data_IF_701935706450
#
_entry.id   IF_701935706450
#
_cell.length_a   1.000
_cell.length_b   1.000
_cell.length_c   1.000
_cell.angle_alpha   90.00
_cell.angle_beta   90.00
_cell.angle_gamma   90.00
#
_symmetry.space_group_name_H-M   'P 1'
#
loop_
_entity.id
_entity.type
_entity.pdbx_description
1 polymer ?
#
# COMPACT_ATOMS: atom_id res chain seq x y z
N UNK A 1 16.42 -3.09 2.57
CA UNK A 1 15.10 -3.59 3.70
C UNK A 1 15.12 -5.39 3.67
N UNK A 2 15.29 -5.81 4.36
CA UNK A 2 14.91 -7.18 4.83
C UNK A 2 13.41 -7.16 5.07
N UNK A 3 13.08 -7.98 4.21
CA UNK A 3 11.73 -8.83 4.34
C UNK A 3 11.51 -10.28 4.56
N UNK A 4 10.86 -10.68 6.16
CA UNK A 4 11.38 -11.76 6.59
C UNK A 4 9.51 -12.08 6.93
N UNK A 5 9.16 -13.47 7.11
CA UNK A 5 7.89 -14.22 6.86
C UNK A 5 6.85 -14.14 5.71
N UNK A 6 5.63 -13.82 5.99
CA UNK A 6 4.65 -13.39 5.73
C UNK A 6 3.40 -12.72 6.01
N UNK A 7 2.88 -12.12 5.21
CA UNK A 7 1.55 -11.05 5.64
C UNK A 7 0.47 -11.98 6.25
N UNK A 8 0.01 -11.41 7.39
CA UNK A 8 -1.36 -12.49 8.43
C UNK A 8 -1.96 -12.55 7.43
N UNK A 9 -3.08 -13.39 7.67
CA UNK A 9 -4.40 -13.48 6.42
C UNK A 9 -5.32 -12.06 7.74
N UNK A 10 -6.03 -11.16 6.58
CA UNK A 10 -6.61 -10.43 6.47
C UNK A 10 -5.73 -9.03 6.81
N UNK A 11 -4.60 -9.26 6.15
CA UNK A 11 -3.69 -7.64 5.97
C UNK A 11 -3.44 -7.44 4.33
N UNK A 12 -3.61 -6.47 3.63
CA UNK A 12 -3.12 -6.44 2.50
C UNK A 12 -1.46 -6.21 2.25
N UNK A 13 -1.14 -5.71 0.50
CA UNK A 13 -0.37 -5.28 0.10
C UNK A 13 0.01 -3.66 0.80
N UNK A 14 -1.57 -3.06 0.73
CA UNK A 14 -1.48 -1.20 1.45
C UNK A 14 -1.25 -1.56 2.72
N UNK A 15 -1.54 -2.48 3.57
CA UNK A 15 -1.00 -2.44 4.65
C UNK A 15 0.77 -2.44 5.27
N UNK A 16 0.85 -3.50 4.03
CA UNK A 16 2.68 -3.74 4.14
C UNK A 16 3.03 -2.18 3.67
N UNK A 17 2.49 -1.77 2.82
CA UNK A 17 3.63 -0.54 2.06
C UNK A 17 3.28 0.11 3.03
N UNK A 18 2.16 1.05 3.92
CA UNK A 18 2.35 2.21 4.89
C UNK A 18 2.84 2.30 5.71
N UNK A 19 3.29 0.39 5.77
CA UNK A 19 4.34 0.07 7.04
C UNK A 19 5.56 0.22 6.65
N UNK A 20 6.10 0.29 5.43
CA UNK A 20 7.24 0.38 4.79
C UNK A 20 7.82 1.87 4.74
N UNK A 21 6.64 2.61 4.58
CA UNK A 21 6.86 4.16 4.37
C UNK A 21 7.18 4.66 5.60
N UNK A 22 6.02 4.41 6.48
CA UNK A 22 6.59 4.90 8.03
C UNK A 22 8.37 4.49 8.18
N UNK A 23 8.45 2.72 8.13
CA UNK A 23 9.85 2.71 8.47
C UNK A 23 10.75 3.41 8.22
N UNK A 24 10.83 3.52 6.48
CA UNK A 24 11.54 4.05 5.48
C UNK A 24 11.73 5.64 5.81
N UNK A 25 10.53 6.44 6.22
CA UNK A 25 11.00 7.78 6.43
C UNK A 25 11.24 7.80 7.69
N UNK A 26 11.28 7.16 8.90
CA UNK A 26 11.76 7.54 10.01
C UNK A 26 13.19 6.86 9.91
N UNK A 27 13.61 6.55 9.41
CA UNK A 27 15.11 5.89 8.79
C UNK A 27 15.75 7.14 8.63
N UNK A 28 14.98 7.88 7.89
CA UNK A 28 15.66 9.25 6.76
C UNK A 28 16.75 8.39 5.66
N UNK A 29 16.03 8.01 4.35
CA UNK A 29 16.45 7.96 3.07
C UNK A 29 16.55 8.80 2.32
N UNK A 30 16.36 9.87 2.23
CA UNK A 30 16.51 10.78 1.52
C UNK A 30 17.72 10.98 0.74
N UNK A 31 18.31 10.72 -0.98
CA UNK A 31 19.10 10.35 -1.62
C UNK A 31 19.61 8.93 -1.61
N UNK A 32 19.02 8.17 -0.80
CA UNK A 32 19.55 6.74 -1.04
C UNK A 32 18.10 5.78 -1.85
N UNK A 33 18.94 4.66 -2.26
CA UNK A 33 18.46 3.64 -3.27
C UNK A 33 18.05 2.74 -1.96
N UNK A 34 16.58 2.31 -2.14
CA UNK A 34 16.64 1.52 -1.49
C UNK A 34 16.41 -0.24 -1.99
N UNK A 35 17.04 -1.19 -1.44
CA UNK A 35 16.44 -2.76 -2.27
C UNK A 35 15.95 -3.62 -1.46
N UNK A 36 14.93 -3.86 -1.80
CA UNK A 36 13.96 -4.89 -1.27
C UNK A 36 14.80 -6.58 -1.21
N UNK A 37 14.87 -7.27 0.16
CA UNK A 37 15.26 -8.51 -0.09
C UNK A 37 15.17 -8.97 0.70
N UNK A 38 15.54 -10.44 0.86
CA UNK A 38 15.01 -11.39 2.14
C UNK A 38 14.46 -12.19 1.67
N UNK A 39 13.77 -13.89 2.85
CA UNK A 39 12.78 -14.09 2.61
C UNK A 39 11.39 -14.51 2.36
N UNK A 40 11.17 -13.69 2.57
CA UNK A 40 9.67 -12.62 2.80
C UNK A 40 9.64 -12.45 1.03
N UNK A 41 10.31 -11.67 0.58
CA UNK A 41 9.77 -11.85 -0.89
C UNK A 41 9.05 -12.89 -1.88
N UNK A 42 9.34 -13.96 -1.57
CA UNK A 42 8.46 -15.38 -2.32
C UNK A 42 6.92 -15.48 -1.97
N UNK A 43 6.67 -14.55 -0.93
CA UNK A 43 5.49 -14.09 -0.47
C UNK A 43 5.12 -13.34 -0.92
N UNK A 44 5.72 -12.01 -1.92
CA UNK A 44 5.39 -11.11 -2.12
C UNK A 44 5.03 -11.28 -4.20
N UNK A 45 3.91 -11.06 -4.57
CA UNK A 45 3.64 -10.57 -5.70
C UNK A 45 4.19 -9.60 -6.33
N UNK A 46 4.64 -9.97 -7.94
CA UNK A 46 5.42 -8.91 -8.19
C UNK A 46 4.17 -7.57 -8.46
N UNK A 47 2.62 -7.54 -8.01
CA UNK A 47 2.28 -6.45 -8.27
C UNK A 47 2.42 -5.77 -6.62
N UNK A 48 2.44 -6.70 -5.80
CA UNK A 48 2.47 -6.02 -4.19
C UNK A 48 4.12 -5.16 -4.08
N UNK A 49 4.47 -5.93 -4.71
CA UNK A 49 6.72 -5.52 -4.89
C UNK A 49 6.14 -3.97 -5.73
N UNK A 50 5.72 -3.90 -6.91
CA UNK A 50 5.27 -2.86 -7.43
C UNK A 50 4.42 -1.44 -7.12
N UNK A 51 3.42 -1.95 -5.75
CA UNK A 51 3.22 -0.83 -4.96
C UNK A 51 4.34 -0.07 -4.05
N UNK A 52 4.98 -1.27 -3.75
CA UNK A 52 5.81 -0.83 -2.54
C UNK A 52 7.31 0.33 -2.97
N UNK A 53 7.47 -0.29 -4.39
CA UNK A 53 8.40 0.77 -5.44
C UNK A 53 8.51 1.99 -5.83
N UNK A 54 6.22 2.18 -5.79
CA UNK A 54 6.10 3.25 -6.63
C UNK A 54 5.81 4.08 -5.61
N UNK A 55 5.88 3.93 -4.15
CA UNK A 55 5.74 4.76 -3.07
C UNK A 55 6.99 5.60 -2.81
N UNK A 56 7.99 5.23 -3.13
CA UNK A 56 9.47 5.98 -3.11
C UNK A 56 9.38 6.93 -2.98
N UNK A 57 8.75 7.93 -3.36
CA UNK A 57 8.81 9.60 -3.39
C UNK A 57 8.01 9.65 -1.92
N UNK A 58 6.96 8.97 -1.64
CA UNK A 58 6.25 9.06 -0.09
C UNK A 58 7.19 8.44 1.25
N UNK A 59 8.08 7.65 1.28
CA UNK A 59 9.07 7.34 1.94
C UNK A 59 10.77 8.21 1.94
N UNK A 60 9.72 8.62 0.69
CA UNK A 60 11.39 9.65 0.61
C UNK A 60 12.88 9.21 0.27
N UNK A 61 13.02 8.32 -0.75
CA UNK A 61 13.69 7.60 -1.54
C UNK A 61 13.98 7.65 -2.31
N UNK A 62 15.74 7.88 -3.23
CA UNK A 62 15.32 8.07 -4.98
C UNK A 62 14.61 6.90 -5.89
N UNK A 63 14.81 5.70 -5.53
CA UNK A 63 13.61 5.05 -5.89
C UNK A 63 13.83 3.76 -4.85
N UNK A 64 13.27 2.58 -4.61
CA UNK A 64 12.74 1.66 -4.21
C UNK A 64 12.50 0.49 -5.20
N UNK A 65 13.55 -0.50 -5.26
CA UNK A 65 13.55 -1.69 -6.08
C UNK A 65 14.02 -3.24 -5.97
N UNK A 66 13.31 -4.27 -6.51
CA UNK A 66 13.00 -5.94 -5.94
C UNK A 66 14.12 -6.34 -6.79
N UNK A 67 14.73 -7.12 -6.73
CA UNK A 67 15.86 -8.16 -7.66
C UNK A 67 14.62 -8.95 -8.70
N UNK A 68 15.55 -9.08 -9.67
CA UNK A 68 14.72 -10.27 -10.65
C UNK A 68 14.76 -11.39 -10.02
N UNK A 69 13.68 -12.51 -10.05
CA UNK A 69 13.47 -13.70 -9.47
C UNK A 69 12.51 -14.33 -10.09
N UNK A 70 11.97 -15.25 -9.64
CA UNK A 70 11.28 -16.42 -10.06
C UNK A 70 9.87 -15.56 -10.39
N UNK A 71 9.09 -14.68 -9.32
CA UNK A 71 8.24 -14.26 -9.72
C UNK A 71 8.21 -13.29 -10.56
N UNK A 72 9.32 -12.68 -11.40
CA UNK A 72 9.34 -11.84 -12.61
C UNK A 72 9.07 -12.83 -13.52
N UNK A 73 9.56 -13.51 -13.71
CA UNK A 73 9.21 -14.56 -14.63
C UNK A 73 8.00 -15.03 -14.73
N UNK A 74 7.49 -15.40 -13.64
CA UNK A 74 5.89 -16.00 -13.48
C UNK A 74 5.21 -14.59 -13.84
N UNK A 75 5.62 -13.42 -13.95
CA UNK A 75 4.73 -12.17 -14.53
C UNK A 75 4.53 -12.09 -16.31
N UNK A 76 5.96 -12.29 -16.50
CA UNK A 76 6.27 -12.19 -17.97
C UNK A 76 5.28 -13.18 -18.40
N UNK A 77 5.04 -14.43 -17.95
CA UNK A 77 4.80 -15.91 -18.34
C UNK A 77 3.15 -15.38 -18.77
N UNK A 78 2.51 -14.52 -17.44
CA UNK A 78 0.94 -14.54 -17.50
C UNK A 78 0.88 -12.46 -18.25
N UNK A 79 2.24 -11.75 -18.39
CA UNK A 79 1.71 -10.60 -19.29
C UNK A 79 1.77 -11.30 -20.73
N UNK A 80 1.85 -12.52 -20.73
CA UNK A 80 1.83 -12.45 -22.61
C UNK A 80 3.24 -12.67 -23.18
N UNK A 81 4.39 -12.44 -22.80
CA UNK A 81 5.79 -12.83 -22.90
C UNK A 81 5.80 -13.84 -23.88
N UNK A 82 6.51 -13.76 -24.61
CA UNK A 82 6.62 -15.28 -25.61
C UNK A 82 7.96 -15.78 -25.23
N UNK A 83 8.35 -17.18 -25.05
CA UNK A 83 9.02 -18.30 -24.19
C UNK A 83 11.00 -17.42 -24.59
N UNK A 84 10.97 -17.05 -25.84
CA UNK A 84 12.13 -16.85 -25.88
C UNK A 84 12.32 -15.53 -25.24
N UNK A 85 11.70 -14.78 -25.47
CA UNK A 85 12.11 -13.49 -24.62
C UNK A 85 12.28 -13.74 -22.93
N UNK A 86 11.64 -14.45 -22.17
CA UNK A 86 11.74 -14.74 -20.92
C UNK A 86 12.93 -15.53 -21.24
N UNK A 87 13.17 -16.66 -21.87
CA UNK A 87 14.62 -17.00 -21.45
C UNK A 87 15.54 -16.31 -21.79
N UNK A 88 15.44 -15.58 -22.82
CA UNK A 88 16.68 -14.08 -22.45
C UNK A 88 16.15 -13.63 -21.54
N UNK A 89 15.83 -13.03 -21.02
CA UNK A 89 15.78 -11.98 -19.88
C UNK A 89 16.33 -12.93 -18.42
N UNK A 90 15.83 -14.27 -18.02
CA UNK A 90 16.06 -14.89 -17.18
C UNK A 90 17.83 -14.77 -17.34
N UNK A 91 18.21 -15.59 -18.52
CA UNK A 91 19.76 -15.90 -18.92
C UNK A 91 20.44 -14.57 -18.60
N UNK A 92 19.75 -13.61 -19.44
CA UNK A 92 20.89 -12.76 -19.09
C UNK A 92 20.96 -12.06 -17.51
N UNK A 93 19.71 -11.39 -16.76
CA UNK A 93 20.05 -11.27 -15.73
C UNK A 93 20.70 -12.14 -14.45
N UNK A 94 20.81 -13.34 -14.79
CA UNK A 94 21.62 -13.86 -14.28
C UNK A 94 23.10 -13.71 -14.19
N UNK A 95 23.55 -13.75 -15.62
CA UNK A 95 24.70 -13.25 -16.19
C UNK A 95 25.37 -11.70 -15.97
N UNK A 96 24.40 -11.55 -15.85
CA UNK A 96 24.65 -9.92 -15.14
C UNK A 96 24.62 -9.27 -14.06
N UNK A 97 24.14 -10.44 -12.94
CA UNK A 97 24.16 -10.44 -11.22
C UNK A 97 23.05 -9.57 -11.03
N UNK A 98 21.81 -9.31 -11.74
CA UNK A 98 20.81 -8.56 -11.51
C UNK A 98 19.10 -9.77 -10.74
N UNK A 99 20.01 -11.12 -10.73
CA UNK A 99 18.85 -11.94 -10.51
C UNK A 99 19.04 -12.44 -8.66
N UNK A 100 18.48 -11.98 -8.28
CA UNK A 100 17.99 -12.63 -6.51
C UNK A 100 19.66 -13.37 -6.14
N UNK A 101 20.07 -12.82 -5.21
CA UNK A 101 21.13 -12.96 -4.62
C UNK A 101 21.26 -13.12 -2.74
N UNK A 102 22.01 -13.67 -1.99
CA UNK A 102 22.25 -13.61 -0.66
C UNK A 102 23.59 -12.69 -0.57
N UNK A 103 24.35 -12.71 -1.55
CA UNK A 103 25.36 -12.54 -1.28
C UNK A 103 25.89 -10.76 -1.53
N UNK A 104 24.88 -10.31 -1.48
CA UNK A 104 25.16 -8.72 -1.26
C UNK A 104 25.33 -7.97 -0.21
N UNK A 105 26.30 -6.90 0.10
CA UNK A 105 26.60 -6.57 1.35
C UNK A 105 26.41 -4.84 0.51
N UNK A 106 25.22 -4.05 1.99
CA UNK A 106 24.68 -3.05 1.77
C UNK A 106 24.84 -2.18 2.84
N UNK A 107 25.05 -0.92 2.25
CA UNK A 107 25.90 0.12 3.21
C UNK A 107 24.64 0.05 4.97
N UNK A 108 23.43 -0.24 4.71
CA UNK A 108 22.70 -0.06 6.10
C UNK A 108 21.75 -1.23 5.35
N UNK A 109 20.79 -1.49 7.12
CA UNK A 109 19.99 -2.31 6.83
C UNK A 109 18.96 -2.21 7.68
N UNK A 110 17.46 -2.28 6.92
CA UNK A 110 16.88 -2.32 7.49
C UNK A 110 15.61 -3.53 7.89
N UNK A 111 15.28 -4.25 9.07
CA UNK A 111 14.48 -5.61 8.51
C UNK A 111 13.18 -5.03 9.33
N UNK A 112 11.90 -5.52 8.22
CA UNK A 112 10.24 -6.18 9.07
C UNK A 112 10.38 -7.34 8.66
N UNK A 113 9.72 -8.00 9.63
CA UNK A 113 9.00 -9.03 10.07
C UNK A 113 7.46 -9.10 9.38
N UNK A 114 6.89 -9.10 8.45
CA UNK A 114 5.85 -9.34 7.76
C UNK A 114 4.69 -9.74 8.62
N UNK A 115 5.34 -10.82 9.22
CA UNK A 115 4.23 -11.24 10.01
C UNK A 115 3.71 -10.07 11.88
N UNK A 116 4.44 -8.92 11.21
CA UNK A 116 3.36 -8.23 12.47
C UNK A 116 3.01 -6.96 11.71
N UNK A 117 2.76 -7.37 10.83
CA UNK A 117 1.83 -5.98 9.58
C UNK A 117 0.34 -6.04 10.27
N UNK A 118 -0.06 -5.28 10.54
CA UNK A 118 -1.28 -5.01 10.80
C UNK A 118 -2.59 -4.01 9.93
N UNK A 119 -3.90 -4.50 10.10
CA UNK A 119 -4.57 -3.63 9.45
C UNK A 119 -4.47 -2.06 9.60
N UNK A 120 -4.22 -1.58 8.81
CA UNK A 120 -3.29 0.48 8.60
C UNK A 120 -4.16 0.93 7.52
N UNK A 121 -4.55 2.43 8.49
CA UNK A 121 -4.83 3.43 7.17
C UNK A 121 -3.45 4.60 7.38
N UNK A 122 -3.77 5.69 6.62
CA UNK A 122 -2.52 6.58 7.01
C UNK A 122 -3.45 7.87 6.66
N UNK A 123 -3.34 9.11 7.30
CA UNK A 123 -3.56 10.40 7.37
C UNK A 123 -3.49 10.83 8.69
N UNK A 124 -3.88 12.08 8.44
CA UNK A 124 -5.11 12.77 8.29
C UNK A 124 -4.30 14.04 6.44
N UNK A 125 -2.68 13.94 7.05
CA UNK A 125 -1.84 14.94 6.14
C UNK A 125 -0.93 14.15 5.24
N UNK A 126 -0.74 13.40 5.36
CA UNK A 126 0.90 12.49 4.85
C UNK A 126 0.27 10.99 4.51
N UNK A 127 1.12 10.34 4.21
CA UNK A 127 1.00 9.08 3.44
C UNK A 127 1.67 8.05 4.70
N UNK A 128 3.06 8.85 5.26
CA UNK A 128 3.63 8.39 6.35
C UNK A 128 2.94 8.95 7.58
N UNK A 129 1.82 9.41 7.82
CA UNK A 129 1.15 9.64 9.18
C UNK A 129 -0.16 8.36 9.55
N UNK A 130 0.84 7.11 9.60
CA UNK A 130 0.30 5.63 10.18
C UNK A 130 -0.41 5.81 11.10
N UNK A 131 -1.10 5.09 10.84
CA UNK A 131 -2.55 4.59 11.56
C UNK A 131 -3.24 3.19 11.60
N UNK A 132 -3.20 2.76 12.95
CA UNK A 132 -3.99 1.40 13.02
C UNK A 132 -5.51 1.31 12.89
N UNK A 133 -5.84 0.80 11.96
CA UNK A 133 -7.24 0.87 11.72
C UNK A 133 -8.00 0.66 13.41
N UNK A 134 -8.03 -0.08 14.05
CA UNK A 134 -8.06 -0.24 15.55
C UNK A 134 -8.47 1.14 16.11
N UNK A 135 -7.06 1.71 16.23
CA UNK A 135 -6.94 3.36 16.69
C UNK A 135 -7.72 4.23 15.63
N UNK A 136 -8.38 4.26 14.79
CA UNK A 136 -9.35 5.05 13.61
C UNK A 136 -9.41 6.12 14.27
N UNK A 137 -11.36 5.76 15.07
CA UNK A 137 -11.86 6.71 15.64
C UNK A 137 -11.25 7.55 16.77
N UNK A 138 -9.98 6.75 17.44
CA UNK A 138 -9.57 7.99 18.66
C UNK A 138 -8.20 8.90 17.85
N UNK A 139 -7.74 8.52 17.03
CA UNK A 139 -6.80 8.93 15.90
C UNK A 139 -7.48 10.33 15.60
N UNK A 140 -8.41 10.07 15.00
CA UNK A 140 -9.58 11.33 14.30
C UNK A 140 -10.13 12.11 15.54
N UNK A 141 -10.49 12.13 16.83
CA UNK A 141 -10.81 12.78 17.45
C UNK A 141 -9.85 13.80 17.24
N UNK A 142 -8.23 13.50 17.71
CA UNK A 142 -7.28 13.93 17.83
C UNK A 142 -6.56 14.90 17.07
N UNK A 143 -7.41 14.43 15.85
CA UNK A 143 -6.59 15.19 14.48
C UNK A 143 -7.69 16.22 14.34
N UNK A 144 -8.84 16.12 14.26
CA UNK A 144 -10.06 16.58 14.45
C UNK A 144 -9.91 18.11 15.13
N UNK A 145 -9.45 17.86 16.73
CA UNK A 145 -8.69 19.23 17.50
C UNK A 145 -8.15 20.08 17.06
N UNK A 146 -6.89 19.41 16.62
CA UNK A 146 -5.68 19.92 16.18
C UNK A 146 -5.88 20.46 14.61
N UNK A 147 -6.58 20.13 13.61
CA UNK A 147 -6.75 20.80 12.73
C UNK A 147 -8.08 21.72 12.82
N UNK A 148 -8.91 21.93 13.61
CA UNK A 148 -10.23 22.68 13.28
C UNK A 148 -10.10 23.53 14.39
N UNK A 149 -9.39 23.66 15.55
CA UNK A 149 -9.38 24.02 17.24
C UNK A 149 -10.71 24.12 17.51
N UNK A 150 -11.32 23.47 17.16
CA UNK A 150 -12.53 23.15 17.75
C UNK A 150 -12.88 21.80 18.83
N UNK A 151 -13.47 21.87 19.92
CA UNK A 151 -13.64 20.83 20.86
C UNK A 151 -15.18 20.52 20.52
N UNK A 152 -16.11 20.72 19.72
CA UNK A 152 -17.30 20.30 19.09
C UNK A 152 -17.27 19.89 17.57
N UNK A 153 -18.05 19.14 17.35
CA UNK A 153 -18.01 19.03 15.79
C UNK A 153 -19.88 20.08 15.64
N UNK A 154 -19.60 19.97 14.59
CA UNK A 154 -20.03 21.25 13.69
C UNK A 154 -20.88 20.09 12.83
N UNK A 155 -22.53 20.89 12.77
CA UNK A 155 -23.82 19.87 12.13
C UNK A 155 -24.12 20.93 10.41
N UNK A 156 -24.14 20.71 9.56
CA UNK A 156 -24.91 21.92 8.66
C UNK A 156 -25.89 21.12 7.51
N UNK A 157 -27.04 21.01 7.39
CA UNK A 157 -28.08 21.26 6.23
C UNK A 157 -27.77 21.38 5.01
N UNK A 158 -27.52 20.48 4.00
CA UNK A 158 -27.17 20.95 3.42
C UNK A 158 -28.58 21.57 2.04
N UNK A 159 -28.74 22.48 1.82
CA UNK A 159 -29.26 23.45 0.87
C UNK A 159 -29.89 22.28 -0.28
N UNK A 160 -30.97 22.69 -0.07
CA UNK A 160 -32.19 21.77 -1.41
C UNK A 160 -31.98 20.02 -1.00
N UNK A 161 -31.63 19.66 0.23
CA UNK A 161 -31.98 17.97 0.47
C UNK A 161 -32.56 18.19 1.42
N UNK A 162 -32.29 16.75 2.30
CA UNK A 162 -33.34 16.25 3.42
C UNK A 162 -32.02 15.81 4.71
N UNK A 163 -31.06 15.80 4.00
CA UNK A 163 -30.56 15.29 5.37
C UNK A 163 -28.88 16.60 5.35
N UNK A 164 -28.25 16.19 6.93
CA UNK A 164 -27.09 17.03 6.98
C UNK A 164 -25.96 16.27 7.14
N UNK A 165 -24.83 17.28 6.67
CA UNK A 165 -23.42 16.48 7.02
C UNK A 165 -22.62 16.90 8.54
N UNK A 166 -21.97 16.31 8.88
CA UNK A 166 -21.25 16.72 10.28
C UNK A 166 -19.71 17.03 9.75
N UNK A 167 -18.74 16.99 10.99
CA UNK A 167 -17.31 17.15 11.03
C UNK A 167 -17.09 15.66 11.02
N UNK A 168 -15.85 14.81 10.04
CA UNK A 168 -15.77 13.73 9.90
C UNK A 168 -17.00 12.89 9.09
N UNK A 169 -17.71 13.44 8.61
CA UNK A 169 -18.83 12.70 7.46
C UNK A 169 -18.04 12.53 5.85
N UNK A 170 -17.60 11.41 5.75
CA UNK A 170 -16.62 10.76 4.62
C UNK A 170 -17.62 11.71 3.05
N UNK A 171 -17.23 12.33 2.66
CA UNK A 171 -17.96 12.73 1.26
C UNK A 171 -17.20 11.69 -0.20
N UNK A 172 -16.13 11.61 -0.10
CA UNK A 172 -15.57 10.92 -1.09
C UNK A 172 -14.96 9.67 -0.82
N UNK A 173 -15.46 8.52 -1.36
CA UNK A 173 -14.40 6.82 -1.12
C UNK A 173 -14.64 6.54 -2.59
N UNK A 174 -12.88 6.49 -2.89
CA UNK A 174 -12.37 6.46 -4.12
C UNK A 174 -11.36 5.61 -3.95
N UNK A 175 -10.89 4.93 -5.01
CA UNK A 175 -9.93 4.36 -5.27
C UNK A 175 -9.24 5.10 -6.40
N UNK A 176 -8.12 5.70 -6.19
CA UNK A 176 -7.49 6.78 -7.03
C UNK A 176 -5.99 6.69 -7.63
N UNK A 177 -5.63 5.96 -8.09
CA UNK A 177 -4.24 5.86 -8.21
C UNK A 177 -3.78 5.41 -9.91
N UNK A 178 -2.73 5.58 -9.99
CA UNK A 178 -1.84 4.66 -11.71
C UNK A 178 -2.39 3.60 -11.83
N UNK A 179 -2.69 3.19 -12.83
CA UNK A 179 -3.41 2.16 -12.97
C UNK A 179 -2.32 1.09 -13.24
N UNK A 180 -1.23 0.98 -13.82
CA UNK A 180 -0.29 0.68 -14.13
C UNK A 180 0.65 -0.71 -12.19
N UNK A 181 0.24 0.58 -11.82
CA UNK A 181 0.49 -0.34 -10.33
C UNK A 181 -0.36 -0.25 -8.97
N UNK A 182 -1.81 -0.46 -10.16
CA UNK A 182 -3.03 -1.08 -9.25
C UNK A 182 -2.81 -2.61 -8.88
N UNK A 183 -3.10 -3.18 -7.71
CA UNK A 183 -2.72 -4.48 -7.29
C UNK A 183 -4.01 -5.06 -7.71
N UNK A 184 -4.15 -6.11 -8.07
CA UNK A 184 -5.54 -6.73 -8.73
C UNK A 184 -6.18 -7.34 -7.76
N UNK A 185 -5.87 -7.63 -6.44
CA UNK A 185 -6.15 -8.20 -5.65
C UNK A 185 -6.64 -7.63 -4.76
N UNK A 186 -6.12 -6.23 -4.43
CA UNK A 186 -6.86 -5.51 -3.51
C UNK A 186 -8.37 -4.44 -4.01
N UNK A 187 -8.16 -4.56 -5.78
CA UNK A 187 -9.13 -4.32 -6.20
C UNK A 187 -10.57 -5.41 -6.35
N UNK A 188 -9.79 -6.61 -6.66
CA UNK A 188 -11.02 -7.91 -6.42
C UNK A 188 -11.80 -7.84 -4.89
N UNK A 189 -11.01 -7.65 -3.84
CA UNK A 189 -11.06 -7.90 -2.70
C UNK A 189 -11.91 -6.48 -2.26
N UNK A 190 -11.89 -5.15 -3.10
CA UNK A 190 -12.69 -3.90 -2.76
C UNK A 190 -14.35 -4.30 -3.77
N UNK A 191 -14.40 -4.62 -4.43
CA UNK A 191 -14.75 -5.48 -5.57
C UNK A 191 -16.16 -6.57 -4.32
N UNK A 192 -15.24 -7.34 -4.08
CA UNK A 192 -16.26 -8.35 -3.51
C UNK A 192 -16.82 -7.90 -2.41
N UNK A 193 -16.31 -6.90 -1.66
CA UNK A 193 -16.48 -6.27 -0.32
C UNK A 193 -17.74 -5.43 -0.57
N UNK A 194 -18.07 -4.69 -1.44
CA UNK A 194 -18.94 -3.82 -2.47
C UNK A 194 -20.23 -4.68 -2.59
N UNK A 195 -19.86 -5.73 -3.13
CA UNK A 195 -20.88 -6.93 -3.43
C UNK A 195 -21.63 -7.27 -2.45
N UNK A 196 -20.49 -7.67 -1.17
CA UNK A 196 -21.45 -8.16 -0.47
C UNK A 196 -22.06 -7.34 0.74
N UNK A 197 -21.89 -6.19 1.05
CA UNK A 197 -22.39 -5.25 1.31
C UNK A 197 -24.20 -4.78 0.85
N UNK A 198 -23.89 -4.72 -0.32
CA UNK A 198 -25.02 -4.71 -1.27
C UNK A 198 -26.12 -5.96 -1.25
N UNK A 199 -25.64 -6.85 -1.16
CA UNK A 199 -26.46 -8.49 -0.77
C UNK A 199 -26.84 -8.31 0.98
N UNK A 200 -26.29 -7.90 1.43
CA UNK A 200 -26.74 -7.53 3.26
C UNK A 200 -28.02 -5.96 3.41
N UNK A 201 -27.95 -5.67 2.17
CA UNK A 201 -29.02 -4.33 1.71
C UNK A 201 -28.29 -3.02 2.29
N UNK A 202 -26.78 -2.98 2.67
CA UNK A 202 -25.54 -1.73 2.64
C UNK A 202 -25.97 -0.62 1.48
N UNK A 203 -26.41 0.32 1.88
CA UNK A 203 -26.08 1.53 0.75
C UNK A 203 -25.07 2.92 1.38
N UNK A 204 -24.47 3.57 0.09
CA UNK A 204 -23.74 4.19 0.27
C UNK A 204 -24.87 5.45 1.15
N UNK A 205 -24.28 6.49 1.93
CA UNK A 205 -25.02 7.86 2.48
C UNK A 205 -25.06 8.54 0.74
N UNK A 206 -26.51 9.51 1.08
CA UNK A 206 -26.07 10.42 -0.17
C UNK A 206 -25.53 11.30 -0.93
N UNK A 207 -24.68 11.52 0.41
CA UNK A 207 -23.43 12.65 0.23
C UNK A 207 -22.11 12.02 -0.79
N UNK A 208 -21.78 10.81 -0.47
CA UNK A 208 -20.90 10.03 -0.60
C UNK A 208 -20.85 9.87 -2.05
N UNK A 209 -19.57 10.60 -2.51
CA UNK A 209 -18.64 10.06 -4.15
C UNK A 209 -17.99 9.12 -4.17
N UNK A 210 -18.79 7.92 -4.54
CA UNK A 210 -17.71 6.98 -5.13
C UNK A 210 -17.41 6.86 -6.40
N UNK A 211 -15.90 6.04 -6.59
CA UNK A 211 -15.15 5.85 -7.76
C UNK A 211 -14.02 4.47 -7.74
#
# INVERSE_FOLDING_TARGET
FELINKLPEGTTATDLVLTVVKILRDKGVVGKFVEFYGQGLKNLSLADRATIANMAPEYGATCGFFPIDDETIKYLKFSGRDNQTIKIVEKYAKEQGLWVSEDIEFTDVVKLDMSTVVPTISGPKRPHDKVLLSEAKTSFGKSFKEITKRQSENKSKVSGTDFEIKDGSIVIAAITSCTNTSNPNVLIGAGLLAKKAIEKGLKTKPWVKTS
#
